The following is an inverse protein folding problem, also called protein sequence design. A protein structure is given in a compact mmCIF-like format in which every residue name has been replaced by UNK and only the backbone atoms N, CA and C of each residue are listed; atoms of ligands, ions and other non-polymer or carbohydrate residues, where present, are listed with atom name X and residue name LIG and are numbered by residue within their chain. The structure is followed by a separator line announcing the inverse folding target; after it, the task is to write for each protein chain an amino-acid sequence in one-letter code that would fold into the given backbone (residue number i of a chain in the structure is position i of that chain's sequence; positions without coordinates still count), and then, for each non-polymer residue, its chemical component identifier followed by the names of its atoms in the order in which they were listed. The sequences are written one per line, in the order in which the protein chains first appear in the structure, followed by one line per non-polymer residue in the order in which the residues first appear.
data_IF_297698388490
#
_entry.id   IF_297698388490
#
_cell.length_a   1.000
_cell.length_b   1.000
_cell.length_c   1.000
_cell.angle_alpha   90.00
_cell.angle_beta   90.00
_cell.angle_gamma   90.00
#
_symmetry.space_group_name_H-M   'P 1'
#
loop_
_entity.id
_entity.type
_entity.pdbx_description
1 polymer ?
#
# COMPACT_ATOMS: atom_id res chain seq x y z
N UNK A 1 19.41 21.40 5.94
CA UNK A 1 18.32 20.59 5.32
C UNK A 1 17.12 20.85 4.23
N UNK A 2 17.05 19.94 3.84
CA UNK A 2 16.22 20.54 2.46
C UNK A 2 15.21 19.76 2.71
N UNK A 3 13.97 20.53 2.83
CA UNK A 3 12.50 20.20 2.81
C UNK A 3 12.14 18.89 1.52
N UNK A 4 11.82 17.97 2.31
CA UNK A 4 11.48 16.31 1.05
C UNK A 4 10.28 17.40 0.15
N UNK A 5 10.76 17.52 -1.33
CA UNK A 5 9.67 18.30 -1.88
C UNK A 5 8.50 17.54 -2.04
N UNK A 6 7.04 17.91 -1.99
CA UNK A 6 5.91 17.17 -1.97
C UNK A 6 5.72 15.87 -2.63
N UNK A 7 6.66 15.88 -4.19
CA UNK A 7 6.28 14.37 -4.54
C UNK A 7 7.09 13.35 -3.99
N UNK A 8 8.30 13.70 -3.60
CA UNK A 8 9.28 12.80 -3.16
C UNK A 8 8.44 12.30 -1.92
N UNK A 9 7.85 13.40 -1.14
CA UNK A 9 7.04 12.93 0.09
C UNK A 9 5.87 11.44 -0.07
N UNK A 10 5.32 12.00 -1.84
CA UNK A 10 4.13 10.95 -1.99
C UNK A 10 4.19 9.62 -2.36
N UNK A 11 5.77 10.04 -3.25
CA UNK A 11 6.96 8.17 -3.98
C UNK A 11 7.29 7.50 -2.42
N UNK A 12 7.21 7.89 -1.27
CA UNK A 12 7.49 7.39 -0.08
C UNK A 12 6.54 6.71 0.30
N UNK A 13 5.04 7.46 0.59
CA UNK A 13 4.10 6.97 0.72
C UNK A 13 3.61 5.56 0.02
N UNK A 14 3.61 6.08 -0.96
CA UNK A 14 3.32 5.02 -2.11
C UNK A 14 3.66 3.75 -1.97
N UNK A 15 5.21 4.10 -2.07
CA UNK A 15 6.25 2.78 -1.34
C UNK A 15 6.20 2.20 0.09
N UNK A 16 5.62 2.83 1.02
CA UNK A 16 5.43 2.17 1.87
C UNK A 16 3.84 1.35 1.92
N UNK A 17 2.87 2.00 1.46
CA UNK A 17 1.80 1.30 1.16
C UNK A 17 1.69 0.14 0.07
N UNK A 18 2.67 0.36 -1.00
CA UNK A 18 3.49 -0.99 -1.80
C UNK A 18 3.76 -2.25 -0.25
N UNK A 19 4.64 -1.67 0.28
CA UNK A 19 5.24 -2.83 1.16
C UNK A 19 4.40 -3.26 2.65
N UNK A 20 3.32 -2.29 2.74
CA UNK A 20 2.22 -3.28 3.37
C UNK A 20 0.96 -3.86 2.86
N UNK A 21 0.94 -3.21 1.35
CA UNK A 21 0.10 -4.96 0.74
C UNK A 21 0.36 -5.98 0.46
N UNK A 22 1.98 -6.39 0.44
CA UNK A 22 2.40 -7.69 0.91
C UNK A 22 2.56 -7.99 1.79
N UNK A 23 2.91 -7.44 2.76
CA UNK A 23 2.57 -7.72 4.07
C UNK A 23 1.86 -8.20 4.37
N UNK A 24 0.38 -7.78 4.27
CA UNK A 24 -0.69 -8.06 4.57
C UNK A 24 -0.73 -9.54 3.70
N UNK A 25 -0.77 -9.92 3.18
CA UNK A 25 -1.07 -11.20 2.14
C UNK A 25 0.49 -12.48 2.57
N UNK A 26 1.10 -12.24 3.31
CA UNK A 26 1.90 -13.14 4.07
C UNK A 26 1.52 -14.16 5.08
N UNK A 27 1.16 -14.86 4.71
CA UNK A 27 0.92 -16.35 5.72
C UNK A 27 1.01 -16.14 7.19
N UNK A 28 2.45 -15.70 7.10
CA UNK A 28 3.03 -15.20 9.08
C UNK A 28 2.49 -13.70 9.14
N UNK A 29 1.48 -13.23 9.01
CA UNK A 29 0.89 -12.22 9.32
C UNK A 29 1.07 -12.03 11.24
N UNK A 30 1.53 -11.14 11.95
CA UNK A 30 1.61 -11.26 13.09
C UNK A 30 0.38 -10.22 13.67
N UNK A 31 -0.24 -10.00 14.74
CA UNK A 31 -0.92 -9.29 15.34
C UNK A 31 -0.22 -8.08 15.39
N UNK A 32 1.02 -7.75 15.60
CA UNK A 32 1.83 -6.80 15.84
C UNK A 32 2.22 -5.64 14.25
N UNK A 33 2.07 -6.82 13.47
CA UNK A 33 2.40 -6.01 12.20
C UNK A 33 0.86 -5.29 11.81
N UNK A 34 -0.49 -6.52 11.62
CA UNK A 34 -1.82 -5.50 11.61
C UNK A 34 -1.76 -4.58 12.31
N UNK A 35 -1.55 -4.43 13.92
CA UNK A 35 -1.47 -2.96 14.66
C UNK A 35 -0.93 -2.21 13.95
N UNK A 36 0.11 -2.47 13.61
CA UNK A 36 1.28 -1.41 13.24
C UNK A 36 0.51 -0.54 11.80
N UNK A 37 0.03 -1.13 10.51
CA UNK A 37 -0.54 -0.92 9.78
C UNK A 37 -1.50 -0.21 9.73
N UNK A 38 -2.46 -0.36 10.93
CA UNK A 38 -3.50 0.26 11.36
C UNK A 38 -2.96 1.44 11.92
N UNK A 39 -1.98 1.47 12.38
CA UNK A 39 -1.36 2.43 13.13
C UNK A 39 -0.59 3.88 12.05
N UNK A 40 -0.14 3.20 11.31
CA UNK A 40 0.61 3.82 9.88
C UNK A 40 -0.97 4.17 8.99
N UNK A 41 -1.46 3.67 9.08
CA UNK A 41 -2.79 4.79 8.31
C UNK A 41 -3.41 5.52 9.42
N UNK A 42 -3.57 5.82 10.12
CA UNK A 42 -3.96 6.41 10.97
C UNK A 42 -3.46 7.91 11.30
N UNK A 43 -1.91 7.94 10.46
CA UNK A 43 -0.88 9.04 11.06
C UNK A 43 -2.11 10.59 10.04
N UNK A 44 -2.38 10.04 8.83
CA UNK A 44 -3.02 11.22 8.25
C UNK A 44 -4.00 10.74 7.22
N UNK A 45 -4.57 11.41 6.21
CA UNK A 45 -5.14 11.62 5.18
C UNK A 45 -4.41 10.66 3.39
N UNK A 46 -2.83 11.54 3.61
CA UNK A 46 -1.64 11.29 3.18
C UNK A 46 -1.60 9.53 2.65
N UNK A 47 -1.21 8.88 3.45
CA UNK A 47 -1.51 7.80 3.80
C UNK A 47 -2.43 7.07 3.94
N UNK A 48 -3.81 7.22 3.97
CA UNK A 48 -4.93 6.61 3.57
C UNK A 48 -5.25 6.81 1.95
N UNK A 49 -4.61 7.77 1.17
CA UNK A 49 -4.95 8.23 -0.06
C UNK A 49 -3.56 7.18 -0.49
N UNK A 50 -2.68 7.06 -0.51
CA UNK A 50 -1.17 6.67 -1.40
C UNK A 50 -2.20 4.90 -0.92
N UNK A 51 -2.45 4.09 0.77
CA UNK A 51 -3.03 2.97 0.52
C UNK A 51 -4.29 2.74 -0.40
N UNK A 52 -5.10 3.75 -0.74
CA UNK A 52 -6.32 3.45 -1.87
C UNK A 52 -5.60 3.27 -3.44
N UNK A 53 -4.58 4.45 -3.74
CA UNK A 53 -3.82 4.24 -4.38
C UNK A 53 -3.74 3.17 -5.03
N UNK A 54 -2.84 2.47 -4.27
CA UNK A 54 -1.88 0.93 -4.15
C UNK A 54 -3.07 -0.53 -4.13
N UNK A 55 -4.14 0.10 -3.46
CA UNK A 55 -5.48 -1.09 -3.66
C UNK A 55 -6.47 -1.10 -5.18
N UNK A 56 -6.33 0.48 -5.77
CA UNK A 56 -7.28 0.56 -7.11
C UNK A 56 -6.06 0.07 -8.32
N UNK A 57 -4.89 0.11 -8.63
CA UNK A 57 -3.58 -0.18 -8.99
C UNK A 57 -4.06 -1.44 -9.07
N UNK A 58 -3.60 -2.24 -8.01
CA UNK A 58 -2.96 -3.56 -7.58
C UNK A 58 -4.17 -4.29 -8.20
N UNK A 59 -5.24 -3.80 -7.67
CA UNK A 59 -6.94 -4.59 -8.08
C UNK A 59 -7.48 -4.55 -9.63
N UNK A 60 -6.54 -3.11 -10.29
CA UNK A 60 -7.26 -3.15 -11.36
C UNK A 60 -6.55 -4.33 -12.03
N UNK A 61 -4.95 -4.13 -11.41
CA UNK A 61 -4.24 -5.63 -12.58
C UNK A 61 -4.81 -7.43 -12.40
N UNK A 62 -5.23 -7.23 -10.80
CA UNK A 62 -5.83 -8.69 -11.04
C UNK A 62 -7.14 -8.80 -11.92
N UNK A 63 -7.87 -8.15 -12.29
CA UNK A 63 -8.85 -8.37 -13.33
C UNK A 63 -8.50 -8.99 -14.50
N UNK A 64 -7.95 -8.47 -15.04
CA UNK A 64 -7.05 -8.69 -16.62
C UNK A 64 -6.52 -10.37 -16.04
N UNK A 65 -5.23 -10.26 -14.80
CA UNK A 65 -4.30 -11.27 -14.94
C UNK A 65 -5.21 -12.38 -14.68
N UNK A 66 -6.50 -12.54 -14.37
CA UNK A 66 -7.54 -13.55 -14.24
C UNK A 66 -8.22 -14.01 -15.26
N UNK A 67 -8.01 -13.40 -16.24
CA UNK A 67 -9.17 -13.55 -17.80
C UNK A 67 -8.47 -14.40 -18.30
N UNK A 68 -6.90 -14.00 -18.03
CA UNK A 68 -5.96 -14.77 -18.64
C UNK A 68 -5.58 -16.76 -18.29
N UNK A 69 -5.66 -16.60 -17.09
CA UNK A 69 -5.78 -18.01 -16.58
C UNK A 69 -6.97 -19.07 -16.27
N UNK A 70 -8.10 -18.54 -16.84
CA UNK A 70 -9.25 -19.29 -17.41
C UNK A 70 -8.83 -18.91 -18.95
N UNK A 71 -8.76 -19.41 -19.97
CA UNK A 71 -8.52 -19.31 -20.96
C UNK A 71 -7.67 -20.34 -21.64
#
# INVERSE_FOLDING_TARGET
MTDPRPTEAADDLFAQASGWYFRLQADDLTPAEAAAFAAWRAQGRAQEQAWQEVIDLLGALRTPAQRIRQA
#
